data_IF_778271527012
#
_entry.id   IF_778271527012
#
_cell.length_a   1.000
_cell.length_b   1.000
_cell.length_c   1.000
_cell.angle_alpha   90.00
_cell.angle_beta   90.00
_cell.angle_gamma   90.00
#
_symmetry.space_group_name_H-M   'P 1'
#
loop_
_entity.id
_entity.type
_entity.pdbx_description
1 polymer ?
#
# COMPACT_ATOMS: atom_id res chain seq x y z
N UNK A 1 28.24 7.98 -8.87
CA UNK A 1 27.94 6.84 -9.52
C UNK A 1 25.79 6.90 -10.14
N UNK A 2 25.19 7.00 -9.04
CA UNK A 2 23.67 7.19 -9.34
C UNK A 2 23.49 8.20 -10.54
N UNK A 3 23.84 9.82 -10.74
CA UNK A 3 23.78 10.66 -11.70
C UNK A 3 24.21 9.79 -12.89
N UNK A 4 25.39 9.09 -13.14
CA UNK A 4 25.80 8.49 -14.72
C UNK A 4 24.51 7.83 -14.74
N UNK A 5 24.39 6.83 -13.96
CA UNK A 5 23.23 5.51 -14.59
C UNK A 5 22.09 6.78 -14.61
N UNK A 6 21.54 7.34 -13.97
CA UNK A 6 20.63 8.05 -14.30
C UNK A 6 20.15 8.73 -16.01
N UNK A 7 21.59 9.81 -16.14
CA UNK A 7 21.79 10.57 -17.38
C UNK A 7 21.71 9.34 -18.57
N UNK A 8 22.30 7.99 -18.43
CA UNK A 8 22.15 6.95 -18.97
C UNK A 8 21.17 6.40 -19.37
N UNK A 9 20.20 6.24 -18.46
CA UNK A 9 19.48 5.41 -18.23
C UNK A 9 18.01 6.71 -19.42
N UNK A 10 18.35 7.84 -18.77
CA UNK A 10 17.34 8.85 -20.02
C UNK A 10 17.95 8.89 -21.30
N UNK A 11 19.25 9.14 -21.80
CA UNK A 11 19.76 8.58 -23.03
C UNK A 11 19.29 7.23 -23.79
N UNK A 12 19.37 5.93 -22.78
CA UNK A 12 18.99 4.96 -23.71
C UNK A 12 17.19 4.95 -24.04
N UNK A 13 16.88 5.89 -22.60
CA UNK A 13 14.94 5.58 -23.20
C UNK A 13 14.65 6.90 -24.41
N UNK A 14 15.66 7.89 -24.45
CA UNK A 14 15.58 8.90 -25.24
C UNK A 14 15.95 8.02 -26.74
N UNK A 15 16.67 7.29 -26.99
CA UNK A 15 16.94 6.41 -28.23
C UNK A 15 16.20 5.27 -28.57
N UNK A 16 15.09 5.12 -29.58
CA UNK A 16 14.32 4.11 -29.85
C UNK A 16 15.09 2.71 -30.23
N UNK A 17 16.47 2.49 -30.43
CA UNK A 17 16.82 1.76 -31.11
C UNK A 17 17.86 1.31 -30.21
N UNK A 18 18.58 2.21 -29.32
CA UNK A 18 19.07 2.12 -27.85
C UNK A 18 18.49 1.22 -27.15
N UNK A 19 16.94 1.99 -26.72
CA UNK A 19 16.29 1.56 -25.66
C UNK A 19 16.06 -0.12 -26.21
N UNK A 20 15.78 -0.33 -27.47
CA UNK A 20 15.37 -1.66 -28.25
C UNK A 20 16.28 -2.99 -27.82
N UNK A 21 17.77 -2.64 -28.49
CA UNK A 21 18.64 -3.04 -28.26
C UNK A 21 19.31 -3.45 -26.55
N UNK A 22 18.91 -2.36 -25.69
CA UNK A 22 19.26 -2.90 -24.41
C UNK A 22 18.06 -3.50 -23.59
N UNK A 23 17.09 -3.51 -24.10
CA UNK A 23 15.91 -4.47 -23.81
C UNK A 23 16.07 -5.70 -24.40
N UNK A 24 16.34 -5.97 -25.47
CA UNK A 24 16.26 -7.48 -25.81
C UNK A 24 17.76 -8.03 -25.42
N UNK A 25 18.95 -7.18 -25.14
CA UNK A 25 20.00 -8.00 -23.81
C UNK A 25 19.38 -7.90 -22.41
N UNK A 26 18.83 -7.34 -22.16
CA UNK A 26 18.07 -7.56 -20.43
C UNK A 26 16.98 -8.69 -20.63
N UNK A 27 16.40 -8.73 -22.01
CA UNK A 27 15.19 -10.16 -21.92
C UNK A 27 15.36 -11.28 -20.84
N UNK A 28 16.49 -11.89 -21.25
CA UNK A 28 17.07 -13.19 -20.56
C UNK A 28 16.87 -13.30 -19.13
N UNK A 29 17.78 -11.56 -18.66
CA UNK A 29 17.64 -11.21 -17.41
C UNK A 29 16.70 -11.04 -16.85
N UNK A 30 15.55 -10.05 -17.60
CA UNK A 30 13.93 -10.10 -16.96
C UNK A 30 13.12 -11.70 -16.98
N UNK A 31 13.33 -12.52 -17.83
CA UNK A 31 12.59 -13.47 -17.92
C UNK A 31 13.31 -14.33 -16.80
N UNK A 32 14.41 -14.61 -16.19
CA UNK A 32 14.87 -14.93 -15.14
C UNK A 32 14.34 -14.34 -13.76
N UNK A 33 14.58 -13.22 -14.10
CA UNK A 33 13.72 -12.35 -12.11
C UNK A 33 12.29 -12.99 -12.65
N UNK A 34 11.15 -12.77 -13.30
CA UNK A 34 9.91 -13.37 -13.94
C UNK A 34 9.58 -14.62 -13.11
N UNK A 35 10.42 -15.68 -13.84
CA UNK A 35 10.64 -16.88 -13.05
C UNK A 35 10.70 -17.26 -11.44
N UNK A 36 11.74 -16.65 -11.36
CA UNK A 36 12.03 -16.06 -9.47
C UNK A 36 10.43 -15.74 -9.15
N UNK A 37 10.19 -14.61 -9.49
CA UNK A 37 8.66 -14.21 -8.75
C UNK A 37 7.38 -15.33 -8.88
N UNK A 38 7.64 -16.11 -10.15
CA UNK A 38 6.62 -16.74 -10.56
C UNK A 38 6.92 -18.10 -8.99
N UNK A 39 7.79 -18.34 -9.21
CA UNK A 39 8.46 -19.80 -7.82
C UNK A 39 7.45 -19.50 -6.25
N UNK A 40 7.47 -17.93 -5.92
CA UNK A 40 7.21 -17.48 -4.90
C UNK A 40 5.80 -17.82 -4.76
N UNK A 41 4.76 -17.05 -5.98
CA UNK A 41 3.43 -17.50 -6.16
C UNK A 41 3.53 -19.43 -5.74
N UNK A 42 3.96 -19.59 -6.45
CA UNK A 42 3.76 -21.25 -6.78
C UNK A 42 4.09 -21.86 -5.21
N UNK A 43 4.92 -21.67 -4.53
CA UNK A 43 5.11 -21.96 -3.22
C UNK A 43 4.32 -21.24 -2.09
N UNK A 44 3.91 -20.00 -1.97
CA UNK A 44 3.23 -19.55 -1.51
C UNK A 44 1.49 -19.96 -1.57
N UNK A 45 1.37 -20.64 -2.93
CA UNK A 45 0.09 -20.97 -3.11
C UNK A 45 -0.04 -22.52 -3.16
N UNK A 46 0.73 -23.59 -2.48
CA UNK A 46 1.18 -24.94 -1.96
C UNK A 46 1.40 -24.84 -0.50
N UNK A 47 1.78 -23.61 -0.28
CA UNK A 47 1.34 -23.71 1.39
C UNK A 47 0.23 -22.87 2.43
N UNK A 48 -0.52 -21.86 1.22
CA UNK A 48 -1.63 -21.09 1.48
C UNK A 48 -2.62 -22.24 1.57
N UNK A 49 -3.06 -22.97 2.43
CA UNK A 49 -4.48 -23.82 2.02
C UNK A 49 -5.87 -23.50 2.74
N UNK A 50 -5.92 -22.67 3.21
CA UNK A 50 -7.00 -21.27 3.57
C UNK A 50 -8.23 -21.27 2.89
N UNK A 51 -9.25 -22.27 3.18
CA UNK A 51 -10.73 -22.52 2.48
C UNK A 51 -11.24 -20.68 2.56
N UNK A 52 -12.13 -20.40 2.12
CA UNK A 52 -12.91 -19.31 2.09
C UNK A 52 -14.14 -19.71 3.21
N UNK A 53 -14.45 -18.92 4.45
CA UNK A 53 -15.49 -19.54 5.20
C UNK A 53 -16.74 -19.96 4.42
N UNK A 54 -17.46 -20.56 4.98
CA UNK A 54 -18.77 -20.90 4.24
C UNK A 54 -19.79 -19.80 4.09
N UNK A 55 -20.22 -19.98 2.68
CA UNK A 55 -21.42 -18.87 2.83
C UNK A 55 -22.30 -19.09 3.90
N UNK A 56 -23.08 -20.30 4.35
CA UNK A 56 -23.48 -20.94 5.33
C UNK A 56 -23.73 -20.17 6.68
N UNK A 57 -21.95 -20.19 7.18
CA UNK A 57 -21.51 -19.43 8.21
C UNK A 57 -21.70 -17.64 8.26
N UNK A 58 -21.75 -16.99 7.31
CA UNK A 58 -22.10 -15.52 7.35
C UNK A 58 -23.47 -15.35 8.23
N UNK A 59 -23.28 -14.24 9.06
CA UNK A 59 -24.53 -13.65 9.36
C UNK A 59 -25.00 -12.70 9.10
N UNK A 60 -24.29 -11.59 8.22
CA UNK A 60 -24.34 -10.97 7.44
C UNK A 60 -23.98 -11.11 6.20
N UNK A 61 -24.84 -10.97 4.30
CA UNK A 61 -24.16 -11.24 3.47
C UNK A 61 -24.73 -10.02 2.68
N UNK A 62 -24.03 -8.59 2.67
CA UNK A 62 -24.22 -7.55 2.23
C UNK A 62 -24.19 -8.13 0.62
N UNK A 63 -24.80 -7.40 -0.27
CA UNK A 63 -24.91 -7.02 -1.53
C UNK A 63 -23.44 -5.99 -1.93
N UNK A 64 -23.10 -6.62 -2.81
CA UNK A 64 -21.43 -5.88 -3.54
C UNK A 64 -21.70 -5.83 -4.98
N UNK A 65 -21.79 -4.15 -4.81
CA UNK A 65 -21.78 -3.54 -6.57
C UNK A 65 -20.99 -3.24 -6.94
N UNK A 66 -20.02 -4.11 -8.19
CA UNK A 66 -18.74 -4.19 -8.53
C UNK A 66 -18.90 -2.99 -9.27
N UNK A 67 -17.85 -2.31 -9.60
CA UNK A 67 -17.71 -1.02 -10.19
C UNK A 67 -16.49 -0.74 -11.35
N UNK A 68 -17.14 -0.87 -12.47
CA UNK A 68 -16.08 -1.48 -13.86
C UNK A 68 -16.04 -0.04 -14.66
N UNK A 69 -14.93 0.94 -14.89
CA UNK A 69 -14.88 1.91 -15.55
C UNK A 69 -14.72 1.01 -17.34
N UNK A 70 -15.07 1.42 -17.92
CA UNK A 70 -14.51 0.51 -19.39
C UNK A 70 -14.00 1.77 -20.82
N UNK A 71 -12.95 1.97 -20.90
CA UNK A 71 -12.78 2.85 -22.14
C UNK A 71 -11.97 1.68 -23.23
N UNK A 72 -12.63 1.57 -24.37
CA UNK A 72 -11.73 0.59 -25.70
C UNK A 72 -11.21 -0.55 -25.55
N UNK A 73 -11.67 -1.57 -24.18
CA UNK A 73 -11.45 -2.34 -23.67
C UNK A 73 -10.90 -3.77 -24.82
N UNK A 74 -10.28 -4.08 -24.92
CA UNK A 74 -10.02 -5.37 -25.57
C UNK A 74 -11.22 -6.38 -25.37
N UNK A 75 -11.97 -6.77 -26.24
CA UNK A 75 -12.62 -7.86 -26.40
C UNK A 75 -12.50 -8.97 -25.58
N UNK A 76 -11.14 -9.61 -25.43
CA UNK A 76 -10.56 -10.86 -24.45
C UNK A 76 -10.74 -10.62 -23.10
N UNK A 77 -10.39 -9.29 -22.76
CA UNK A 77 -9.77 -9.26 -21.47
C UNK A 77 -11.48 -8.73 -20.85
N UNK A 78 -12.19 -7.85 -21.17
CA UNK A 78 -13.42 -7.61 -21.02
C UNK A 78 -14.09 -8.85 -20.54
N UNK A 79 -14.35 -9.98 -21.48
CA UNK A 79 -14.83 -11.37 -21.13
C UNK A 79 -14.10 -12.27 -20.37
N UNK A 80 -13.28 -11.87 -20.04
CA UNK A 80 -12.42 -12.61 -18.89
C UNK A 80 -12.22 -12.29 -17.48
N UNK A 81 -12.79 -10.75 -17.47
CA UNK A 81 -13.03 -9.47 -16.28
C UNK A 81 -14.60 -10.47 -16.18
N UNK A 82 -15.55 -9.71 -16.54
CA UNK A 82 -16.80 -10.36 -17.12
C UNK A 82 -16.72 -11.49 -16.13
N UNK A 83 -15.89 -12.80 -16.61
CA UNK A 83 -16.31 -14.30 -16.06
C UNK A 83 -15.58 -14.46 -15.02
N UNK A 84 -14.57 -13.53 -14.63
CA UNK A 84 -13.94 -13.73 -12.91
C UNK A 84 -15.04 -13.91 -12.08
N UNK A 85 -16.38 -12.34 -12.46
CA UNK A 85 -17.01 -12.04 -11.52
C UNK A 85 -18.22 -13.09 -11.70
N UNK A 86 -18.61 -13.40 -12.56
CA UNK A 86 -19.34 -14.35 -12.45
C UNK A 86 -19.40 -15.72 -11.90
N UNK A 87 -18.08 -16.50 -12.20
CA UNK A 87 -17.34 -17.14 -11.18
C UNK A 87 -17.25 -16.66 -10.00
N UNK A 88 -17.90 -15.94 -8.99
CA UNK A 88 -17.72 -15.54 -7.79
C UNK A 88 -18.87 -16.49 -6.85
N UNK A 89 -17.96 -17.27 -6.07
CA UNK A 89 -18.72 -18.21 -4.69
C UNK A 89 -19.60 -17.59 -4.08
N UNK A 90 -19.56 -16.37 -4.06
CA UNK A 90 -20.30 -15.57 -3.06
C UNK A 90 -21.23 -14.87 -4.35
N UNK A 91 -22.50 -15.09 -3.93
CA UNK A 91 -23.52 -14.89 -5.15
C UNK A 91 -24.54 -13.41 -5.28
N UNK A 92 -24.25 -12.62 -3.83
CA UNK A 92 -24.99 -11.28 -3.63
C UNK A 92 -24.07 -10.50 -3.85
N UNK A 93 -24.01 -10.31 -5.65
CA UNK A 93 -23.31 -9.00 -6.39
C UNK A 93 -24.32 -8.43 -7.34
N UNK A 94 -23.85 -7.46 -7.62
CA UNK A 94 -23.99 -6.79 -9.33
C UNK A 94 -23.18 -6.30 -10.07
N UNK A 95 -22.93 -6.37 -11.22
CA UNK A 95 -21.74 -5.81 -11.97
C UNK A 95 -22.22 -4.71 -13.03
N UNK A 96 -21.74 -3.24 -12.80
CA UNK A 96 -22.26 -2.21 -13.03
C UNK A 96 -20.85 -1.82 -14.13
N UNK A 97 -21.05 -2.08 -15.68
CA UNK A 97 -20.06 -2.02 -16.44
C UNK A 97 -20.20 -0.47 -16.96
N UNK A 98 -19.33 0.43 -16.48
CA UNK A 98 -19.66 2.01 -17.47
C UNK A 98 -18.65 2.09 -18.61
N UNK A 99 -19.46 1.72 -19.47
CA UNK A 99 -19.11 2.28 -21.18
C UNK A 99 -18.28 4.18 -21.03
N UNK A 100 -17.16 4.72 -20.94
CA UNK A 100 -16.83 5.72 -20.71
C UNK A 100 -16.97 6.32 -21.91
N UNK A 101 -17.84 6.12 -23.35
CA UNK A 101 -18.20 6.50 -25.03
C UNK A 101 -16.79 6.01 -25.36
N UNK A 102 -16.53 4.80 -25.23
CA UNK A 102 -15.92 4.12 -26.56
C UNK A 102 -16.09 4.40 -27.51
N UNK A 103 -14.76 4.33 -28.27
CA UNK A 103 -14.93 5.01 -29.85
C UNK A 103 -15.13 3.69 -30.56
N UNK A 104 -14.41 2.50 -29.75
CA UNK A 104 -14.92 1.16 -30.70
C UNK A 104 -16.66 0.36 -30.44
N UNK A 105 -17.11 0.53 -31.56
CA UNK A 105 -18.70 0.00 -31.06
C UNK A 105 -18.59 -1.63 -31.54
N UNK A 106 -17.18 -2.48 -31.31
CA UNK A 106 -17.03 -3.57 -30.85
C UNK A 106 -17.38 -4.18 -29.84
N UNK A 107 -16.27 -2.73 -28.89
CA UNK A 107 -16.45 -3.08 -27.38
C UNK A 107 -17.86 -2.85 -27.02
N UNK A 108 -18.66 -1.64 -27.12
CA UNK A 108 -19.88 -1.53 -26.98
C UNK A 108 -20.61 -2.70 -27.26
N UNK A 109 -20.82 -3.45 -27.95
CA UNK A 109 -21.94 -4.48 -29.21
C UNK A 109 -21.30 -5.48 -28.05
N UNK A 110 -20.09 -5.79 -27.40
CA UNK A 110 -19.77 -6.84 -26.53
C UNK A 110 -20.44 -6.53 -25.05
N UNK A 111 -20.15 -5.73 -24.55
CA UNK A 111 -20.68 -5.55 -23.16
C UNK A 111 -22.43 -5.64 -23.20
N UNK A 112 -23.57 -4.93 -25.00
CA UNK A 112 -24.89 -5.41 -25.01
C UNK A 112 -24.84 -6.61 -24.32
N UNK A 113 -24.03 -7.30 -25.35
CA UNK A 113 -24.74 -9.05 -25.07
C UNK A 113 -24.15 -9.88 -24.33
N UNK A 114 -22.97 -9.55 -23.56
CA UNK A 114 -23.23 -9.89 -22.11
C UNK A 114 -23.85 -9.17 -21.16
N UNK A 115 -24.70 -8.42 -20.94
CA UNK A 115 -25.71 -7.77 -20.32
C UNK A 115 -27.19 -8.69 -20.68
N UNK A 116 -27.36 -8.99 -21.83
CA UNK A 116 -27.91 -10.28 -22.17
C UNK A 116 -28.13 -11.86 -21.49
N UNK A 117 -26.86 -11.84 -21.46
CA UNK A 117 -26.59 -13.34 -20.76
C UNK A 117 -26.87 -13.32 -19.39
N UNK A 118 -26.45 -11.77 -18.58
CA UNK A 118 -25.73 -12.41 -17.69
C UNK A 118 -26.95 -11.02 -16.58
N UNK A 119 -27.88 -11.51 -15.77
CA UNK A 119 -29.01 -10.49 -15.25
C UNK A 119 -28.17 -9.87 -14.03
N UNK A 120 -27.67 -10.06 -13.58
CA UNK A 120 -26.26 -9.46 -12.24
C UNK A 120 -25.61 -8.26 -13.10
N UNK A 121 -25.44 -7.95 -14.28
CA UNK A 121 -24.61 -7.18 -15.37
C UNK A 121 -25.77 -6.28 -15.79
N UNK A 122 -25.50 -4.74 -15.00
CA UNK A 122 -25.93 -3.49 -15.57
C UNK A 122 -25.17 -2.66 -16.50
N UNK A 123 -25.20 -2.63 -18.03
CA UNK A 123 -24.30 -2.17 -18.64
C UNK A 123 -24.71 -0.64 -19.03
N UNK A 124 -23.78 0.58 -18.66
CA UNK A 124 -24.33 2.00 -18.52
C UNK A 124 -23.55 2.83 -19.94
N UNK A 125 -23.91 3.46 -20.34
CA UNK A 125 -22.93 3.87 -21.89
C UNK A 125 -23.00 5.27 -21.73
N UNK A 126 -22.27 6.16 -21.03
CA UNK A 126 -21.88 7.43 -21.22
C UNK A 126 -21.82 7.76 -22.90
N UNK A 127 -22.65 8.90 -22.95
CA UNK A 127 -22.40 9.76 -24.21
C UNK A 127 -21.23 10.59 -24.44
N UNK A 128 -20.46 10.83 -23.69
CA UNK A 128 -18.39 11.61 -23.79
C UNK A 128 -18.03 11.07 -22.80
N UNK A 129 -16.80 10.96 -23.03
CA UNK A 129 -15.75 10.55 -21.96
C UNK A 129 -15.72 11.30 -20.88
N UNK A 130 -15.45 10.98 -19.43
CA UNK A 130 -16.01 11.61 -18.22
C UNK A 130 -14.31 11.46 -17.87
N UNK A 131 -13.47 10.25 -18.28
CA UNK A 131 -12.22 10.03 -17.84
C UNK A 131 -12.44 8.98 -16.06
N UNK A 132 -11.80 7.86 -16.06
CA UNK A 132 -11.87 7.43 -14.99
C UNK A 132 -12.65 7.23 -13.64
N UNK A 133 -12.94 8.75 -13.10
CA UNK A 133 -12.99 9.13 -12.01
C UNK A 133 -14.75 9.74 -12.07
N UNK A 134 -15.01 10.13 -13.40
CA UNK A 134 -16.13 10.41 -13.65
C UNK A 134 -16.98 9.24 -14.43
N UNK A 135 -16.20 8.12 -14.83
CA UNK A 135 -17.12 6.65 -14.58
C UNK A 135 -17.54 6.14 -13.80
N UNK A 136 -16.47 5.91 -12.81
CA UNK A 136 -16.63 5.26 -11.64
C UNK A 136 -17.75 5.92 -11.02
N UNK A 137 -17.76 6.97 -10.59
CA UNK A 137 -19.06 7.94 -9.68
C UNK A 137 -20.27 7.42 -10.28
N UNK A 138 -19.84 7.45 -11.59
CA UNK A 138 -21.39 7.49 -12.57
C UNK A 138 -21.73 6.15 -12.15
N UNK A 139 -21.02 5.01 -12.15
CA UNK A 139 -21.46 3.76 -11.72
C UNK A 139 -22.08 3.51 -9.72
N UNK A 140 -21.23 4.06 -9.40
CA UNK A 140 -21.58 4.28 -7.79
C UNK A 140 -22.56 5.24 -7.47
N UNK A 141 -23.16 6.61 -8.57
CA UNK A 141 -24.55 6.64 -7.94
C UNK A 141 -25.57 5.87 -9.02
N UNK A 142 -25.52 4.76 -9.41
CA UNK A 142 -26.36 3.79 -9.77
C UNK A 142 -26.29 2.39 -9.11
N UNK A 143 -25.46 2.43 -8.31
CA UNK A 143 -25.35 1.32 -7.33
C UNK A 143 -26.53 0.80 -6.74
N UNK A 144 -26.81 -0.62 -6.30
CA UNK A 144 -27.60 -0.85 -5.30
C UNK A 144 -26.80 -1.60 -3.94
N UNK A 145 -26.09 -1.97 -3.69
CA UNK A 145 -25.34 -2.69 -3.22
C UNK A 145 -25.62 -1.73 -1.73
N UNK A 146 -24.63 -2.49 -0.56
CA UNK A 146 -24.34 -1.91 0.62
C UNK A 146 -22.95 -1.63 0.34
N UNK A 147 -21.99 -2.46 -0.34
CA UNK A 147 -20.65 -2.11 -0.57
C UNK A 147 -20.53 -1.95 -2.05
N UNK A 148 -19.27 -1.28 -2.44
CA UNK A 148 -18.99 -1.14 -3.51
C UNK A 148 -17.46 -1.16 -3.74
N UNK A 149 -17.49 -2.35 -4.73
CA UNK A 149 -16.11 -2.92 -5.26
C UNK A 149 -15.67 -2.11 -6.52
N UNK A 150 -14.35 -2.04 -6.47
CA UNK A 150 -13.53 -1.67 -7.57
C UNK A 150 -13.06 -2.64 -8.60
N UNK A 151 -12.66 -2.40 -9.70
CA UNK A 151 -12.41 -3.38 -10.41
C UNK A 151 -11.59 -2.73 -12.17
N UNK A 152 -10.71 -3.11 -12.19
CA UNK A 152 -10.02 -2.18 -13.73
C UNK A 152 -10.94 -3.16 -14.98
N UNK A 153 -11.09 -2.74 -15.80
CA UNK A 153 -11.30 -3.88 -16.90
C UNK A 153 -10.87 -4.92 -17.67
N UNK A 154 -10.16 -5.04 -17.34
CA UNK A 154 -8.96 -5.92 -17.63
C UNK A 154 -8.54 -6.40 -17.11
N UNK A 155 -8.78 -6.85 -15.59
CA UNK A 155 -8.14 -7.42 -14.29
C UNK A 155 -8.79 -8.64 -13.92
N UNK A 156 -8.34 -9.25 -13.33
CA UNK A 156 -9.27 -10.80 -13.01
C UNK A 156 -9.37 -11.13 -11.15
N UNK A 157 -10.48 -11.35 -10.87
CA UNK A 157 -10.72 -11.91 -9.42
C UNK A 157 -10.45 -13.00 -8.68
N UNK A 158 -10.16 -13.22 -7.99
CA UNK A 158 -10.02 -14.87 -7.82
C UNK A 158 -11.27 -15.66 -7.32
N UNK A 159 -12.05 -16.47 -7.83
CA UNK A 159 -12.95 -17.51 -7.86
C UNK A 159 -14.01 -17.12 -6.35
N UNK A 160 -12.96 -16.54 -4.97
CA UNK A 160 -13.62 -16.52 -3.80
C UNK A 160 -13.36 -14.96 -2.85
N UNK A 161 -13.27 -13.84 -4.13
CA UNK A 161 -12.77 -12.62 -3.53
C UNK A 161 -14.26 -12.31 -2.72
N UNK A 162 -15.17 -12.23 -3.67
CA UNK A 162 -16.15 -11.47 -2.66
C UNK A 162 -16.54 -12.23 -1.49
N UNK A 163 -16.25 -13.67 -1.52
CA UNK A 163 -16.36 -14.24 -0.32
C UNK A 163 -15.62 -13.77 0.80
N UNK A 164 -14.76 -13.80 0.20
CA UNK A 164 -14.04 -13.71 1.68
C UNK A 164 -13.90 -11.87 2.24
N UNK A 165 -14.21 -11.11 1.27
CA UNK A 165 -14.22 -9.84 1.60
C UNK A 165 -15.63 -9.72 2.56
N UNK A 166 -16.67 -10.28 2.35
CA UNK A 166 -17.94 -10.48 2.77
C UNK A 166 -17.88 -10.99 4.19
N UNK A 167 -16.62 -12.27 3.98
CA UNK A 167 -16.37 -12.44 5.71
C UNK A 167 -15.66 -11.85 6.85
N UNK A 168 -14.88 -10.79 6.01
CA UNK A 168 -14.51 -9.93 6.81
C UNK A 168 -15.11 -8.81 7.34
N UNK A 169 -16.37 -8.53 6.02
CA UNK A 169 -16.99 -7.24 6.73
C UNK A 169 -17.98 -8.09 7.65
N UNK A 170 -18.49 -8.94 7.67
CA UNK A 170 -19.65 -10.41 8.63
C UNK A 170 -18.63 -10.10 10.06
N UNK A 171 -17.18 -10.63 9.87
CA UNK A 171 -16.43 -10.33 11.41
C UNK A 171 -16.32 -8.99 12.32
N UNK A 172 -15.86 -8.15 11.12
CA UNK A 172 -15.19 -6.54 11.79
C UNK A 172 -16.21 -5.67 11.88
N UNK A 173 -17.04 -5.88 10.84
CA UNK A 173 -18.15 -4.69 10.12
C UNK A 173 -17.28 -3.15 9.77
N UNK A 174 -16.61 -3.93 9.01
CA UNK A 174 -15.25 -2.93 8.11
C UNK A 174 -16.11 -2.11 7.38
N UNK A 175 -15.42 -0.83 7.01
CA UNK A 175 -16.48 0.09 6.33
C UNK A 175 -15.70 0.31 5.13
N UNK A 176 -14.12 -0.42 5.22
CA UNK A 176 -13.14 -0.27 3.95
C UNK A 176 -12.27 -1.78 4.33
N UNK A 177 -12.18 -2.27 3.13
CA UNK A 177 -11.19 -3.77 3.12
C UNK A 177 -11.01 -3.94 2.03
N UNK A 178 -9.70 -3.87 1.85
CA UNK A 178 -8.43 -4.16 0.81
C UNK A 178 -7.72 -5.76 0.92
N UNK A 179 -7.68 -5.87 0.10
CA UNK A 179 -6.54 -7.48 0.02
C UNK A 179 -5.60 -7.69 -0.52
N UNK A 180 -4.93 -8.88 -0.66
CA UNK A 180 -3.56 -8.95 -0.62
C UNK A 180 -3.65 -8.98 -2.66
N UNK A 181 -2.71 -8.99 -3.64
CA UNK A 181 -3.00 -9.12 -5.14
C UNK A 181 -1.67 -9.59 -5.72
N UNK A 182 -1.43 -10.15 -6.81
CA UNK A 182 -0.56 -10.58 -7.83
C UNK A 182 -0.83 -10.32 -9.02
N UNK A 183 0.41 -9.71 -9.91
CA UNK A 183 0.45 -9.55 -11.44
C UNK A 183 0.20 -10.64 -12.37
N UNK A 184 -0.51 -10.59 -13.51
CA UNK A 184 -0.25 -11.57 -14.28
C UNK A 184 -0.04 -11.32 -15.63
N UNK A 185 0.53 -12.00 -16.51
CA UNK A 185 1.14 -11.81 -17.75
C UNK A 185 -0.20 -12.38 -18.37
N UNK A 186 0.24 -11.68 -19.94
CA UNK A 186 -0.86 -11.78 -20.72
C UNK A 186 -1.34 -13.30 -21.22
N UNK A 187 -0.51 -13.81 -20.78
CA UNK A 187 -1.33 -15.79 -20.86
C UNK A 187 -1.64 -15.82 -19.97
N UNK A 188 -2.65 -14.92 -18.71
CA UNK A 188 -3.28 -15.50 -17.56
C UNK A 188 -2.36 -16.06 -16.27
N UNK A 189 -1.10 -15.99 -16.62
CA UNK A 189 0.04 -16.59 -15.29
C UNK A 189 0.09 -15.77 -14.48
N UNK A 190 -0.05 -15.94 -13.32
CA UNK A 190 0.12 -15.15 -11.60
C UNK A 190 2.05 -14.76 -11.73
N UNK A 191 2.49 -13.71 -11.03
CA UNK A 191 3.58 -13.88 -10.90
C UNK A 191 4.19 -12.91 -10.18
N UNK A 192 4.82 -12.36 -9.50
CA UNK A 192 5.19 -11.01 -8.21
C UNK A 192 4.33 -10.82 -7.49
N UNK A 193 3.76 -11.70 -6.47
CA UNK A 193 2.48 -11.35 -5.89
C UNK A 193 3.40 -9.79 -4.54
N UNK A 194 2.13 -9.24 -4.01
CA UNK A 194 1.84 -8.22 -2.90
C UNK A 194 1.53 -8.57 -1.77
N UNK A 195 2.23 -9.21 -1.12
CA UNK A 195 1.68 -9.26 0.30
C UNK A 195 2.06 -7.59 1.38
N UNK A 196 0.63 -7.31 1.26
CA UNK A 196 -0.08 -6.11 1.98
C UNK A 196 0.18 -6.05 3.59
N UNK A 197 0.95 -5.35 4.54
CA UNK A 197 0.49 -5.35 5.51
C UNK A 197 -0.60 -5.13 6.06
N UNK A 198 -1.16 -5.18 7.06
CA UNK A 198 -2.55 -4.24 7.76
C UNK A 198 -2.34 -2.65 7.94
N UNK A 199 -3.18 -2.73 8.19
CA UNK A 199 -4.05 -0.62 7.90
C UNK A 199 -2.60 -0.11 8.91
N UNK A 200 -2.07 0.63 7.90
CA UNK A 200 -0.16 1.40 8.34
C UNK A 200 -0.87 3.07 7.42
N UNK A 201 -1.26 4.10 7.75
CA UNK A 201 -1.37 5.27 7.47
C UNK A 201 -0.12 5.57 6.81
N UNK A 202 1.74 5.37 7.35
CA UNK A 202 2.58 6.17 7.37
C UNK A 202 2.77 5.41 5.54
N UNK A 203 2.70 4.21 6.11
CA UNK A 203 3.01 3.13 4.40
C UNK A 203 2.13 3.99 3.65
N UNK A 204 0.88 4.09 3.52
CA UNK A 204 -0.03 4.41 2.65
C UNK A 204 0.33 6.18 2.20
N UNK A 205 0.93 6.85 3.10
CA UNK A 205 1.37 8.28 2.81
C UNK A 205 2.69 8.20 1.65
N UNK A 206 3.54 7.13 1.99
CA UNK A 206 4.70 6.89 1.22
C UNK A 206 4.25 5.94 -0.16
N UNK A 207 3.16 5.16 -0.26
CA UNK A 207 2.97 4.77 -1.71
C UNK A 207 1.54 4.30 -1.27
N UNK A 208 1.11 4.48 -2.95
CA UNK A 208 -0.59 2.99 -2.73
C UNK A 208 -0.79 2.20 -2.55
N UNK A 209 -0.32 1.12 -1.54
CA UNK A 209 -0.11 0.25 -1.55
C UNK A 209 -1.29 -0.76 -1.45
N UNK A 210 -2.45 0.07 -0.98
CA UNK A 210 -3.76 -0.55 -1.02
C UNK A 210 -3.93 -0.99 -2.15
N UNK A 211 -4.10 0.20 -3.41
CA UNK A 211 -4.56 -0.30 -4.61
C UNK A 211 -5.62 -1.05 -5.03
N UNK A 212 -5.69 -2.00 -5.08
CA UNK A 212 -6.76 -3.52 -5.53
C UNK A 212 -6.73 -4.85 -4.49
N UNK A 213 -7.53 -5.07 -4.48
CA UNK A 213 -9.02 -5.27 -4.80
C UNK A 213 -9.83 -4.44 -3.27
N UNK A 214 -9.89 -3.09 -3.69
CA UNK A 214 -10.39 -2.72 -2.49
C UNK A 214 -12.06 -2.48 -2.91
N UNK A 215 -12.63 -2.65 -1.53
CA UNK A 215 -14.06 -2.62 -1.17
C UNK A 215 -14.75 -1.96 -0.34
N UNK A 216 -15.48 -0.75 -0.15
CA UNK A 216 -15.71 0.31 0.79
C UNK A 216 -17.47 0.53 0.77
N UNK A 217 -17.73 1.00 2.06
CA UNK A 217 -19.45 1.10 2.15
C UNK A 217 -19.80 1.93 1.06
N UNK A 218 -20.70 1.69 0.26
CA UNK A 218 -21.23 2.80 -0.17
C UNK A 218 -21.88 4.17 0.12
N UNK A 219 -22.68 4.03 1.54
CA UNK A 219 -21.98 5.20 2.42
C UNK A 219 -21.35 5.88 2.58
N UNK A 220 -20.25 5.73 3.20
CA UNK A 220 -18.99 6.21 3.43
C UNK A 220 -18.61 7.00 2.30
N UNK A 221 -18.36 6.06 0.94
CA UNK A 221 -17.99 6.83 -0.15
C UNK A 221 -18.44 7.70 -0.74
N UNK A 222 -20.26 7.56 -0.69
CA UNK A 222 -20.92 8.86 -1.24
C UNK A 222 -20.36 9.98 0.10
N UNK A 223 -20.52 9.95 1.48
CA UNK A 223 -20.57 10.79 2.25
C UNK A 223 -18.94 11.51 2.06
N UNK A 224 -17.94 10.58 1.58
CA UNK A 224 -16.85 11.91 0.60
C UNK A 224 -16.59 12.18 -0.10
N UNK A 225 -17.67 11.85 -0.95
CA UNK A 225 -17.83 12.39 -2.52
C UNK A 225 -17.62 11.79 -3.46
N UNK A 226 -16.70 10.46 -3.29
CA UNK A 226 -16.25 9.28 -4.54
C UNK A 226 -15.29 10.13 -4.49
N UNK A 227 -14.46 9.33 -6.03
CA UNK A 227 -13.46 9.96 -6.64
C UNK A 227 -13.50 11.38 -7.28
N UNK A 228 -12.30 12.25 -7.18
CA UNK A 228 -11.66 13.30 -7.44
C UNK A 228 -11.04 13.20 -9.10
N UNK A 229 -11.78 13.93 -10.19
CA UNK A 229 -11.65 13.63 -11.44
C UNK A 229 -10.16 14.59 -11.58
N UNK A 230 -10.03 15.88 -10.16
CA UNK A 230 -8.49 16.70 -10.38
C UNK A 230 -7.43 15.56 -10.41
N UNK A 231 -7.64 14.30 -9.63
CA UNK A 231 -6.49 13.62 -9.43
C UNK A 231 -6.48 12.79 -10.40
N UNK A 232 -7.09 12.87 -11.45
CA UNK A 232 -7.19 11.23 -12.45
C UNK A 232 -5.67 10.84 -12.63
N UNK A 233 -4.97 9.89 -12.97
CA UNK A 233 -4.23 9.33 -12.75
C UNK A 233 -3.42 8.59 -11.11
N UNK A 234 -4.04 8.97 -10.28
CA UNK A 234 -4.12 9.04 -8.78
C UNK A 234 -5.57 8.56 -7.59
N UNK A 235 -6.57 8.64 -8.57
CA UNK A 235 -7.88 9.15 -8.25
C UNK A 235 -8.25 8.19 -6.84
N UNK A 236 -7.88 7.10 -7.03
CA UNK A 236 -7.49 5.88 -6.06
C UNK A 236 -7.04 6.09 -4.81
N UNK A 237 -5.74 6.34 -4.96
CA UNK A 237 -5.02 6.76 -3.87
C UNK A 237 -5.45 7.76 -2.82
N UNK A 238 -5.85 8.84 -3.66
CA UNK A 238 -6.70 10.40 -3.40
C UNK A 238 -7.49 9.79 -2.41
N UNK A 239 -8.64 9.09 -3.08
CA UNK A 239 -9.72 8.56 -2.65
C UNK A 239 -9.05 7.84 -1.34
N UNK A 240 -8.71 6.59 -1.08
CA UNK A 240 -7.97 5.83 -0.49
C UNK A 240 -7.44 6.47 1.07
N UNK A 241 -7.23 7.95 0.79
CA UNK A 241 -6.55 9.06 1.54
C UNK A 241 -7.53 9.66 2.33
N UNK A 242 -8.48 10.35 1.65
CA UNK A 242 -9.60 10.94 2.31
C UNK A 242 -10.72 9.96 2.96
N UNK A 243 -11.14 8.45 2.61
CA UNK A 243 -11.84 7.48 3.52
C UNK A 243 -11.06 6.89 4.45
N UNK A 244 -9.65 6.79 4.64
CA UNK A 244 -9.17 6.65 5.84
C UNK A 244 -8.50 7.61 6.79
N UNK A 245 -8.82 8.35 6.59
CA UNK A 245 -8.72 9.87 7.16
C UNK A 245 -10.48 10.10 7.94
N UNK A 246 -11.63 9.45 7.47
CA UNK A 246 -12.39 9.11 7.78
C UNK A 246 -13.26 7.94 9.17
N UNK A 247 -12.24 7.18 9.06
CA UNK A 247 -12.37 5.94 9.27
C UNK A 247 -11.48 5.40 10.57
N UNK A 248 -12.10 5.12 12.31
CA UNK A 248 -11.17 4.55 12.95
C UNK A 248 -10.63 3.23 12.35
N UNK A 249 -9.08 3.09 12.64
CA UNK A 249 -8.49 1.42 12.38
C UNK A 249 -9.17 -0.19 11.80
N UNK A 250 -10.07 0.50 13.05
CA UNK A 250 -10.84 -1.16 13.33
C UNK A 250 -12.16 -1.48 12.23
N UNK A 251 -11.77 -0.09 11.31
CA UNK A 251 -12.92 -0.12 10.47
C UNK A 251 -12.36 -0.19 9.13
N UNK A 252 -11.18 -0.52 9.17
CA UNK A 252 -10.53 -1.18 8.18
C UNK A 252 -9.79 -2.66 7.98
N UNK A 253 -10.40 -3.10 7.38
CA UNK A 253 -10.01 -4.27 7.00
C UNK A 253 -9.06 -4.99 5.78
N UNK A 254 -8.00 -5.89 6.22
CA UNK A 254 -6.83 -6.63 5.54
C UNK A 254 -7.42 -7.60 5.17
N UNK A 255 -7.51 -8.25 4.10
CA UNK A 255 -7.79 -9.71 3.76
C UNK A 255 -6.54 -10.12 3.41
N UNK A 256 -5.48 -10.99 3.98
CA UNK A 256 -3.91 -11.36 3.30
C UNK A 256 -4.29 -12.51 2.54
N UNK A 257 -5.30 -12.57 1.58
CA UNK A 257 -5.18 -13.17 0.68
C UNK A 257 -5.14 -12.38 -0.54
N UNK A 258 -4.07 -13.65 -1.48
CA UNK A 258 -4.06 -12.68 -3.02
C UNK A 258 -5.86 -13.16 -3.65
N UNK A 259 -6.08 -12.23 -3.81
CA UNK A 259 -7.85 -11.80 -4.21
C UNK A 259 -7.89 -11.14 -5.70
N UNK A 260 -6.96 -10.71 -6.17
CA UNK A 260 -6.87 -9.88 -7.14
C UNK A 260 -6.06 -9.93 -8.34
N UNK A 261 -5.91 -10.43 -9.44
CA UNK A 261 -5.11 -10.61 -10.57
C UNK A 261 -4.95 -9.14 -11.48
N UNK A 262 -3.61 -8.35 -11.63
CA UNK A 262 -3.57 -7.50 -12.09
C UNK A 262 -2.42 -7.78 -13.42
N UNK A 263 -3.17 -7.79 -14.41
CA UNK A 263 -2.94 -7.83 -15.86
C UNK A 263 -1.77 -6.93 -15.99
N UNK A 264 -0.58 -7.37 -16.38
CA UNK A 264 0.46 -6.47 -17.40
C UNK A 264 0.23 -6.83 -18.59
N UNK A 265 -0.02 -5.34 -19.70
CA UNK A 265 -0.03 -5.69 -21.06
C UNK A 265 0.95 -4.64 -21.15
N UNK A 266 0.87 -4.38 -22.76
CA UNK A 266 1.82 -3.17 -23.23
C UNK A 266 0.99 -1.58 -22.92
N UNK A 267 -0.33 -1.43 -23.16
CA UNK A 267 -0.99 -0.28 -22.69
C UNK A 267 -1.25 -0.14 -20.71
N UNK A 268 -0.58 -1.00 -20.54
CA UNK A 268 -1.39 -0.74 -18.75
C UNK A 268 0.09 -0.03 -18.16
N UNK A 269 -0.80 0.77 -16.93
CA UNK A 269 -0.07 1.70 -16.05
C UNK A 269 1.28 0.61 -15.25
N UNK A 270 1.17 -0.56 -15.00
CA UNK A 270 1.78 -1.57 -14.45
C UNK A 270 2.94 -1.48 -15.13
N UNK A 271 3.57 -1.14 -16.46
CA UNK A 271 4.60 -1.27 -16.93
C UNK A 271 6.01 0.19 -17.01
N UNK A 272 5.34 1.49 -16.80
CA UNK A 272 6.05 2.76 -16.23
C UNK A 272 4.99 3.59 -15.74
N UNK A 273 5.04 3.57 -14.65
CA UNK A 273 4.82 4.97 -13.70
C UNK A 273 5.00 6.21 -14.04
N UNK A 274 6.64 6.43 -14.93
CA UNK A 274 7.50 7.48 -15.28
C UNK A 274 6.61 7.84 -16.74
N UNK A 275 6.33 7.15 -17.46
CA UNK A 275 5.38 7.54 -18.42
C UNK A 275 4.37 8.81 -18.77
N UNK A 276 4.03 9.26 -17.50
CA UNK A 276 2.99 10.50 -17.50
C UNK A 276 3.26 11.33 -16.31
N UNK A 277 3.73 12.68 -16.44
CA UNK A 277 4.66 13.16 -15.88
C UNK A 277 3.58 14.17 -14.51
N UNK A 278 1.97 13.88 -15.53
CA UNK A 278 1.04 14.58 -14.61
C UNK A 278 0.50 13.79 -13.70
N UNK A 279 0.82 12.46 -13.40
CA UNK A 279 0.30 11.15 -12.64
C UNK A 279 0.98 11.78 -11.64
N UNK A 280 2.83 12.38 -11.55
CA UNK A 280 3.31 12.42 -10.31
C UNK A 280 3.52 13.69 -9.62
N UNK A 281 2.90 14.19 -10.52
CA UNK A 281 2.26 15.82 -9.84
C UNK A 281 1.12 15.85 -8.74
N UNK A 282 -0.06 14.98 -10.01
CA UNK A 282 -1.54 14.52 -8.92
C UNK A 282 -0.74 13.90 -7.77
N UNK A 283 -0.10 12.94 -7.33
CA UNK A 283 -0.09 12.02 -6.39
C UNK A 283 0.76 13.10 -5.62
N UNK A 284 1.70 13.92 -5.75
CA UNK A 284 2.33 15.38 -4.41
C UNK A 284 1.05 16.30 -4.56
N UNK A 285 -0.02 16.66 -5.22
CA UNK A 285 -1.31 17.39 -5.17
C UNK A 285 -2.07 16.52 -4.26
N UNK A 286 -2.27 15.36 -3.94
CA UNK A 286 -3.13 14.21 -3.00
C UNK A 286 -2.32 14.26 -1.59
N UNK A 287 -1.27 14.11 -1.99
CA UNK A 287 -0.82 14.17 -0.28
C UNK A 287 -0.63 15.80 0.43
N UNK A 288 -0.24 16.18 -0.45
CA UNK A 288 0.00 17.98 -0.23
C UNK A 288 -1.41 17.93 0.21
N UNK A 289 -2.62 17.88 0.20
CA UNK A 289 -4.19 17.59 0.13
C UNK A 289 -4.14 17.02 1.30
N UNK A 290 -4.01 15.90 1.62
CA UNK A 290 -4.06 15.07 2.52
C UNK A 290 -3.54 15.80 3.83
N UNK A 291 -2.08 16.11 3.52
CA UNK A 291 -1.45 16.70 4.91
C UNK A 291 -2.04 18.03 5.31
N UNK A 292 -2.59 18.87 4.73
CA UNK A 292 -3.29 20.13 4.89
C UNK A 292 -4.93 19.98 5.84
N UNK A 293 -5.27 18.97 5.21
CA UNK A 293 -6.53 18.20 5.93
C UNK A 293 -6.20 17.74 7.26
N UNK A 294 -4.99 17.11 7.42
CA UNK A 294 -5.11 16.76 8.44
C UNK A 294 -4.24 17.72 9.40
N UNK A 295 -4.03 18.49 8.93
CA UNK A 295 -3.20 19.92 10.21
C UNK A 295 -1.94 19.77 10.28
N UNK A 296 -1.39 18.65 9.48
CA UNK A 296 0.21 18.42 9.66
C UNK A 296 1.08 19.56 8.82
N UNK A 297 2.31 20.19 9.13
CA UNK A 297 3.11 20.45 8.73
C UNK A 297 3.83 19.41 8.25
N UNK A 298 4.11 19.05 6.56
CA UNK A 298 5.13 18.46 5.96
C UNK A 298 5.70 18.76 4.86
N UNK A 299 6.63 18.54 4.35
CA UNK A 299 7.77 18.47 3.23
C UNK A 299 7.39 16.84 2.30
N UNK A 300 6.90 17.20 1.06
CA UNK A 300 6.58 15.94 0.25
C UNK A 300 7.59 15.79 -1.01
N UNK A 301 8.54 14.86 -0.69
CA UNK A 301 9.18 14.90 -1.54
C UNK A 301 9.41 13.53 -2.16
N UNK A 302 9.29 13.34 -3.81
CA UNK A 302 9.46 11.80 -4.43
C UNK A 302 11.07 11.53 -3.81
N UNK A 303 10.99 10.11 -3.29
CA UNK A 303 12.00 9.43 -3.66
C UNK A 303 12.90 9.80 -4.66
N UNK A 304 14.44 9.95 -4.53
CA UNK A 304 14.93 9.90 -5.90
C UNK A 304 15.78 8.90 -6.16
N UNK A 305 15.53 7.93 -5.60
CA UNK A 305 16.20 6.57 -5.73
C UNK A 305 15.28 5.12 -6.15
N UNK A 306 14.05 5.63 -6.09
CA UNK A 306 12.75 4.62 -6.36
C UNK A 306 11.39 5.75 -6.65
N UNK A 307 11.17 6.63 -7.81
CA UNK A 307 10.47 7.05 -8.36
C UNK A 307 8.44 6.95 -8.54
N UNK A 308 8.18 5.43 -7.47
CA UNK A 308 7.33 5.32 -7.15
C UNK A 308 6.39 5.52 -5.48
N UNK A 309 7.80 5.94 -4.82
CA UNK A 309 7.57 6.33 -3.84
C UNK A 309 7.63 8.15 -3.51
N UNK A 310 6.90 8.20 -1.96
CA UNK A 310 7.10 9.42 -1.52
C UNK A 310 7.62 9.41 -0.35
N UNK A 311 8.47 10.39 0.32
CA UNK A 311 9.06 10.74 1.37
C UNK A 311 7.73 11.88 2.14
N UNK A 312 7.64 11.50 3.59
CA UNK A 312 6.81 12.73 4.24
C UNK A 312 8.03 12.91 5.33
N UNK A 313 8.19 14.25 5.02
CA UNK A 313 9.40 15.10 6.34
C UNK A 313 8.46 15.99 7.12
N UNK A 314 8.09 15.76 8.43
CA UNK A 314 6.87 16.24 9.05
C UNK A 314 7.93 17.88 9.90
N UNK A 315 7.34 18.79 10.13
CA UNK A 315 7.70 19.32 11.18
C UNK A 315 6.76 20.05 12.24
N UNK A 316 7.52 20.02 13.52
CA UNK A 316 6.05 21.16 14.52
C UNK A 316 6.64 22.19 14.44
N UNK A 317 7.32 22.54 13.82
CA UNK A 317 7.48 24.83 13.79
C UNK A 317 8.62 25.26 15.11
N UNK A 318 8.84 24.11 15.79
CA UNK A 318 9.92 24.43 17.11
C UNK A 318 10.92 23.15 17.17
N UNK A 319 12.01 23.38 17.79
CA UNK A 319 13.12 22.36 18.00
C UNK A 319 12.77 22.15 19.27
N UNK A 320 12.86 21.04 19.18
CA UNK A 320 13.03 20.11 20.68
C UNK A 320 14.28 19.68 21.19
N UNK A 321 14.44 20.14 22.43
CA UNK A 321 15.48 19.76 23.23
C UNK A 321 15.96 17.88 23.22
N UNK A 322 17.14 17.58 22.82
CA UNK A 322 17.09 16.28 22.29
C UNK A 322 18.38 16.15 23.50
N UNK A 323 18.49 14.51 24.06
CA UNK A 323 19.54 14.41 24.71
C UNK A 323 19.85 12.59 24.30
N UNK A 324 21.14 12.15 24.13
CA UNK A 324 21.21 10.62 23.86
C UNK A 324 22.16 9.96 24.78
N UNK A 325 20.80 8.75 25.15
CA UNK A 325 21.62 7.79 26.00
C UNK A 325 21.96 6.28 25.09
N UNK A 326 23.26 5.26 25.74
CA UNK A 326 23.12 4.46 25.40
C UNK A 326 21.91 3.46 26.01
N UNK A 327 22.09 2.03 24.94
CA UNK A 327 21.40 1.07 25.75
C UNK A 327 21.91 0.60 26.78
N UNK A 328 21.74 0.09 27.80
CA UNK A 328 22.28 -0.78 28.87
C UNK A 328 21.15 -1.07 29.94
N UNK A 329 20.81 -2.82 29.82
CA UNK A 329 20.11 -3.62 30.29
C UNK A 329 20.00 -3.73 31.93
N UNK A 330 21.64 -3.30 32.53
CA UNK A 330 21.58 -2.68 34.21
C UNK A 330 20.95 -1.46 34.37
N UNK A 331 20.63 -0.86 33.58
CA UNK A 331 19.49 0.77 33.54
C UNK A 331 18.05 0.55 33.65
N UNK A 332 17.53 1.11 34.07
CA UNK A 332 16.23 1.47 33.82
C UNK A 332 15.71 2.37 33.20
N UNK A 333 14.28 2.88 32.55
CA UNK A 333 13.62 3.72 32.35
C UNK A 333 13.89 4.97 33.23
N UNK A 334 13.26 4.65 34.69
CA UNK A 334 13.15 5.58 35.40
C UNK A 334 14.54 6.24 36.20
N UNK A 335 15.67 5.47 36.06
CA UNK A 335 17.37 6.09 36.71
C UNK A 335 17.19 7.25 35.36
N UNK A 336 17.00 6.64 33.94
CA UNK A 336 17.21 7.75 32.71
C UNK A 336 16.67 8.82 32.90
N UNK A 337 14.90 9.06 33.11
CA UNK A 337 14.05 10.30 33.18
C UNK A 337 15.15 11.01 34.33
N UNK A 338 15.72 10.09 35.56
CA UNK A 338 16.60 11.24 36.22
C UNK A 338 18.09 12.02 36.05
N UNK A 339 18.41 11.76 35.08
CA UNK A 339 19.63 11.87 34.43
C UNK A 339 19.31 13.01 33.24
N UNK A 340 18.38 13.02 32.23
CA UNK A 340 17.90 13.67 31.29
C UNK A 340 16.90 14.78 31.36
N UNK A 341 16.64 15.97 30.98
CA UNK A 341 14.99 16.59 31.15
C UNK A 341 15.14 17.29 29.93
N UNK A 342 15.68 16.32 28.36
CA UNK A 342 15.45 16.49 27.47
C UNK A 342 14.28 16.22 26.87
N UNK A 343 13.75 16.89 25.63
CA UNK A 343 12.22 16.12 25.64
C UNK A 343 11.86 15.16 24.67
N UNK A 344 13.38 15.27 23.66
CA UNK A 344 13.16 13.80 22.55
C UNK A 344 14.78 13.18 22.91
N UNK A 345 14.46 11.63 23.44
CA UNK A 345 16.09 10.97 24.11
C UNK A 345 15.73 9.90 22.65
N UNK A 346 17.26 10.24 22.11
CA UNK A 346 17.76 9.35 21.29
C UNK A 346 18.78 7.70 22.07
N UNK A 347 17.96 6.92 22.18
CA UNK A 347 18.73 5.50 22.51
C UNK A 347 19.25 4.69 21.41
N UNK A 348 20.70 4.36 21.93
CA UNK A 348 21.55 4.07 20.54
C UNK A 348 22.62 2.75 21.26
N UNK A 349 22.37 1.93 20.66
CA UNK A 349 23.61 0.83 20.67
C UNK A 349 25.22 1.77 20.44
N UNK A 350 25.12 2.38 19.89
CA UNK A 350 26.50 2.98 19.58
C UNK A 350 27.29 4.67 19.34
N UNK A 351 27.03 5.65 18.37
CA UNK A 351 27.38 6.85 18.63
C UNK A 351 26.03 7.56 18.36
N UNK A 352 26.37 8.69 19.12
CA UNK A 352 25.29 9.27 18.93
C UNK A 352 24.75 10.26 17.37
N UNK A 353 23.55 10.12 17.24
CA UNK A 353 23.04 10.62 15.69
C UNK A 353 23.86 12.05 15.68
N UNK A 354 23.29 12.68 14.53
CA UNK A 354 23.96 14.40 14.25
C UNK A 354 22.69 14.96 14.78
N UNK A 355 22.76 16.59 15.18
CA UNK A 355 21.89 16.87 15.81
C UNK A 355 20.64 17.21 14.71
N UNK A 356 20.81 17.83 13.35
CA UNK A 356 19.98 17.73 12.63
C UNK A 356 19.19 16.73 12.20
N UNK A 357 19.61 15.25 11.69
CA UNK A 357 19.43 13.76 12.19
C UNK A 357 17.85 13.32 12.96
N UNK A 358 18.50 14.30 14.28
CA UNK A 358 17.73 13.98 16.00
C UNK A 358 16.42 14.70 15.62
N UNK A 359 16.83 16.07 15.14
CA UNK A 359 15.39 16.93 14.89
C UNK A 359 14.32 16.59 14.29
N UNK A 360 15.35 15.53 12.95
CA UNK A 360 13.80 15.30 12.09
C UNK A 360 13.44 13.92 12.78
N UNK A 361 13.69 13.12 13.34
CA UNK A 361 13.17 12.14 14.20
C UNK A 361 12.26 12.27 15.33
N UNK A 362 13.07 13.54 15.83
CA UNK A 362 12.25 14.02 17.15
C UNK A 362 10.84 14.60 16.42
N UNK A 363 10.43 15.34 15.08
CA UNK A 363 9.15 15.64 14.61
C UNK A 363 8.57 14.62 14.88
N UNK A 364 8.81 13.27 14.34
CA UNK A 364 8.53 12.00 13.91
C UNK A 364 7.71 11.58 15.33
N UNK A 365 8.61 11.28 16.49
CA UNK A 365 8.32 10.85 17.87
C UNK A 365 7.40 11.71 18.49
N UNK A 366 7.58 12.98 18.22
CA UNK A 366 6.20 13.82 18.73
C UNK A 366 4.67 13.64 18.25
N UNK A 367 4.71 12.87 17.21
CA UNK A 367 3.40 12.60 16.85
C UNK A 367 2.52 11.81 18.06
N UNK A 368 1.03 11.72 18.47
CA UNK A 368 0.36 11.66 19.39
C UNK A 368 0.53 9.87 19.30
N UNK A 369 0.21 9.40 18.19
CA UNK A 369 0.47 8.21 18.12
C UNK A 369 1.71 7.21 18.11
N UNK A 370 3.24 7.80 17.71
CA UNK A 370 3.67 7.44 17.27
C UNK A 370 4.89 7.02 18.72
N UNK A 371 4.93 5.76 19.60
CA UNK A 371 5.89 5.73 20.90
C UNK A 371 6.71 5.94 19.85
N UNK A 372 7.84 5.14 19.43
CA UNK A 372 9.52 5.06 19.05
C UNK A 372 9.78 5.40 17.84
N UNK A 373 10.43 5.87 17.67
CA UNK A 373 11.02 6.08 15.85
C UNK A 373 12.38 5.09 16.00
N UNK A 374 12.25 4.62 14.67
CA UNK A 374 13.35 3.99 14.21
C UNK A 374 14.06 4.37 13.15
N UNK A 375 15.26 4.66 12.95
CA UNK A 375 15.82 5.18 11.67
C UNK A 375 16.27 4.24 10.51
N UNK A 376 16.79 4.26 9.59
CA UNK A 376 16.67 3.16 8.31
C UNK A 376 17.96 2.28 9.13
N UNK A 377 17.43 0.89 8.95
CA UNK A 377 18.48 0.21 9.06
C UNK A 377 19.34 -0.76 8.64
N UNK A 378 20.77 -0.68 8.40
CA UNK A 378 21.51 -1.23 7.47
C UNK A 378 21.55 -2.42 6.40
N UNK A 379 21.12 -3.40 8.18
CA UNK A 379 21.48 -4.82 7.80
C UNK A 379 19.52 -5.25 7.30
N UNK A 380 19.66 -5.19 5.89
CA UNK A 380 17.90 -5.76 5.26
C UNK A 380 17.54 -6.64 5.57
N UNK A 381 18.22 -8.04 6.28
CA UNK A 381 17.70 -9.16 6.79
C UNK A 381 16.81 -8.48 8.10
N UNK A 382 17.10 -7.71 9.13
CA UNK A 382 16.71 -7.00 10.18
C UNK A 382 15.50 -6.40 9.91
N UNK A 383 15.57 -5.49 8.88
CA UNK A 383 13.83 -5.12 8.44
C UNK A 383 13.05 -6.09 8.00
N UNK A 384 13.55 -6.96 7.22
CA UNK A 384 12.55 -7.97 6.54
C UNK A 384 12.44 -8.84 7.69
N UNK A 385 13.04 -8.94 9.12
CA UNK A 385 12.73 -9.78 9.69
C UNK A 385 11.55 -9.22 11.19
N UNK A 386 11.71 -7.64 10.87
CA UNK A 386 10.49 -6.93 11.52
C UNK A 386 9.54 -6.58 11.07
N UNK A 387 9.24 -6.95 9.83
CA UNK A 387 7.79 -7.11 9.13
C UNK A 387 7.20 -8.31 9.67
N UNK A 388 7.90 -9.34 10.16
CA UNK A 388 6.83 -10.20 11.17
C UNK A 388 5.83 -9.35 12.18
N UNK A 389 6.03 -8.55 12.39
CA UNK A 389 4.97 -7.67 12.97
C UNK A 389 3.78 -7.05 12.45
N UNK A 390 3.81 -7.16 10.96
CA UNK A 390 2.73 -7.09 10.28
C UNK A 390 2.47 -7.45 8.85
N UNK A 391 3.02 -8.48 8.88
CA UNK A 391 3.23 -9.48 8.19
C UNK A 391 3.37 -10.66 8.07
N UNK A 392 2.65 -11.89 7.88
CA UNK A 392 2.81 -13.67 8.26
C UNK A 392 3.94 -13.99 8.02
N UNK A 393 4.36 -14.41 9.54
CA UNK A 393 5.80 -15.41 9.54
C UNK A 393 5.74 -15.83 8.31
N UNK A 394 5.23 -16.62 7.28
CA UNK A 394 5.25 -17.39 6.09
C UNK A 394 6.02 -16.54 5.39
N UNK A 395 5.25 -15.35 4.71
CA UNK A 395 5.46 -14.23 4.02
C UNK A 395 6.44 -13.66 3.96
N UNK A 396 7.05 -13.44 5.30
CA UNK A 396 8.48 -13.18 5.25
C UNK A 396 9.34 -14.13 5.19
N UNK A 397 9.57 -15.15 5.34
CA UNK A 397 10.65 -16.19 4.88
C UNK A 397 10.42 -16.50 3.39
N UNK A 398 9.02 -15.97 2.59
CA UNK A 398 9.17 -16.25 1.27
C UNK A 398 9.76 -14.76 0.63
N UNK A 399 9.91 -13.37 1.10
CA UNK A 399 10.44 -12.18 1.46
C UNK A 399 11.67 -12.43 1.51
N UNK A 400 12.20 -13.24 2.43
CA UNK A 400 13.68 -13.52 2.48
C UNK A 400 14.39 -14.23 1.56
N UNK A 401 13.57 -15.11 0.59
CA UNK A 401 13.95 -15.78 -0.28
C UNK A 401 13.81 -14.78 -1.48
N UNK A 402 13.49 -13.73 -1.70
CA UNK A 402 14.34 -12.41 -2.48
C UNK A 402 15.10 -11.83 -3.34
N UNK A 403 15.14 -11.26 -4.49
CA UNK A 403 16.87 -10.78 -5.16
C UNK A 403 16.27 -9.61 -4.56
N UNK A 404 17.47 -8.83 -4.19
CA UNK A 404 17.63 -7.47 -4.44
C UNK A 404 16.55 -6.72 -5.02
N UNK A 405 16.27 -7.37 -6.62
CA UNK A 405 15.50 -6.24 -7.48
C UNK A 405 13.81 -7.18 -7.46
N UNK A 406 13.23 -7.84 -6.50
CA UNK A 406 12.03 -7.79 -6.45
C UNK A 406 11.44 -6.42 -5.80
N UNK A 407 10.25 -6.09 -6.92
CA UNK A 407 9.37 -4.99 -6.51
C UNK A 407 8.96 -4.98 -5.19
N UNK A 408 8.40 -6.09 -4.84
CA UNK A 408 7.94 -6.44 -3.31
C UNK A 408 8.94 -6.18 -2.24
N UNK A 409 9.78 -7.03 -2.47
CA UNK A 409 10.70 -7.22 -1.10
C UNK A 409 11.32 -5.37 -1.02
N UNK A 410 11.57 -4.95 -2.67
CA UNK A 410 12.05 -3.48 -2.37
C UNK A 410 11.13 -2.57 -1.97
N UNK A 411 9.93 -2.77 -2.21
CA UNK A 411 8.78 -1.63 -1.57
C UNK A 411 9.01 -1.66 0.06
N UNK A 412 9.36 -2.72 0.45
CA UNK A 412 9.69 -2.81 2.36
C UNK A 412 10.53 -2.61 3.03
N UNK A 413 11.96 -2.09 1.67
CA UNK A 413 12.99 -1.64 2.38
C UNK A 413 13.22 -0.08 2.13
N UNK A 414 12.23 0.52 1.51
CA UNK A 414 12.25 2.09 1.13
C UNK A 414 11.20 2.64 1.72
N UNK A 415 9.70 1.77 1.57
CA UNK A 415 8.48 2.62 2.13
C UNK A 415 8.53 2.44 4.45
N UNK A 416 7.87 3.37 4.60
CA UNK A 416 7.84 3.87 5.66
C UNK A 416 6.45 3.07 6.40
N UNK A 417 6.92 2.57 7.77
CA UNK A 417 6.12 1.49 8.43
C UNK A 417 5.50 2.30 9.66
N UNK A 418 4.38 2.22 10.30
CA UNK A 418 4.22 1.08 11.81
C UNK A 418 4.54 -0.25 12.13
N UNK A 419 5.76 -0.57 12.81
CA UNK A 419 6.06 -1.52 13.60
C UNK A 419 5.32 -2.05 14.75
N UNK A 420 5.35 -3.29 15.43
CA UNK A 420 4.95 -3.72 16.56
C UNK A 420 6.72 -3.61 17.15
N UNK A 421 6.93 -4.37 18.04
CA UNK A 421 8.27 -4.76 19.18
C UNK A 421 8.63 -4.72 17.93
N UNK A 422 10.13 -4.06 18.35
CA UNK A 422 11.42 -4.28 16.94
C UNK A 422 12.67 -4.25 18.25
N UNK A 423 14.10 -5.07 17.31
CA UNK A 423 15.12 -5.06 17.85
C UNK A 423 15.65 -4.44 17.18
N UNK A 424 16.24 -2.84 17.39
CA UNK A 424 16.84 -1.91 16.80
C UNK A 424 18.24 -1.48 17.51
N UNK A 425 19.13 -1.08 16.74
CA UNK A 425 20.33 -0.40 16.91
C UNK A 425 20.33 0.80 17.70
N UNK A 426 19.12 1.58 17.55
CA UNK A 426 18.99 2.69 18.13
C UNK A 426 17.37 3.31 17.53
N UNK A 427 16.40 4.29 19.10
CA UNK A 427 15.32 4.32 18.61
C UNK A 427 15.17 6.00 19.43
N UNK A 428 14.60 6.56 18.70
CA UNK A 428 14.22 8.31 19.46
C UNK A 428 12.63 7.93 20.43
N UNK A 429 12.60 8.49 21.10
CA UNK A 429 11.59 8.33 21.68
C UNK A 429 11.41 9.82 22.65
N UNK A 430 9.89 10.32 22.70
CA UNK A 430 9.44 11.27 23.44
C UNK A 430 9.62 10.87 25.00
N UNK A 431 10.32 12.23 25.84
CA UNK A 431 10.30 11.75 27.34
C UNK A 431 8.96 11.62 28.02
N UNK A 432 8.07 12.12 27.41
CA UNK A 432 6.79 11.86 28.09
C UNK A 432 6.28 10.47 28.29
N UNK A 433 6.30 9.91 26.88
CA UNK A 433 6.43 8.72 26.86
C UNK A 433 7.14 7.46 27.26
N UNK A 434 8.41 7.69 27.25
CA UNK A 434 8.77 7.24 28.43
C UNK A 434 8.57 6.93 29.86
N UNK A 435 8.21 8.26 30.30
CA UNK A 435 7.73 8.38 31.22
C UNK A 435 6.27 7.97 31.57
N UNK A 436 5.49 7.49 31.07
CA UNK A 436 4.04 6.81 30.92
C UNK A 436 4.65 5.06 30.97
N UNK A 437 5.89 4.93 31.04
CA UNK A 437 6.60 3.05 30.99
C UNK A 437 6.72 2.92 32.44
N UNK A 438 6.38 1.10 32.86
CA UNK A 438 7.16 1.41 34.27
C UNK A 438 8.45 1.58 34.41
N UNK A 439 9.14 2.22 35.86
CA UNK A 439 10.38 2.80 35.99
C UNK A 439 11.50 1.96 35.59
N UNK A 440 11.10 0.91 36.49
CA UNK A 440 11.90 -0.58 36.26
C UNK A 440 12.24 -1.34 34.43
N UNK A 441 11.35 -0.69 33.78
CA UNK A 441 11.07 -0.98 32.63
C UNK A 441 12.71 -1.13 31.97
N UNK A 442 13.82 -2.43 31.62
CA UNK A 442 14.91 -2.46 30.96
C UNK A 442 15.26 -1.31 30.16
N UNK A 443 16.36 -0.75 30.19
CA UNK A 443 16.63 0.07 28.74
C UNK A 443 17.09 -0.41 27.38
N UNK A 444 16.34 -1.33 26.56
CA UNK A 444 16.39 -1.90 25.48
C UNK A 444 15.62 -1.41 24.59
N UNK A 445 15.77 -1.54 22.99
CA UNK A 445 15.01 -1.58 21.93
C UNK A 445 13.55 -2.12 22.11
N UNK A 446 14.05 -3.52 22.14
CA UNK A 446 12.75 -4.72 22.57
C UNK A 446 11.98 -4.27 23.12
N UNK A 447 12.40 -4.24 24.52
CA UNK A 447 11.81 -3.76 25.89
C UNK A 447 10.72 -2.25 25.78
N UNK A 448 11.69 -1.26 25.46
CA UNK A 448 10.60 -0.03 25.42
C UNK A 448 10.08 0.15 24.43
N UNK A 449 10.21 -0.77 22.76
CA UNK A 449 9.12 -0.60 21.79
C UNK A 449 8.20 -1.53 22.10
N UNK A 450 7.79 -2.62 23.18
CA UNK A 450 6.98 -3.84 23.52
C UNK A 450 6.04 -2.87 24.53
N UNK A 451 6.95 -2.03 25.53
CA UNK A 451 6.16 -1.57 26.56
C UNK A 451 5.06 -0.29 25.89
N UNK A 452 5.55 0.62 25.08
CA UNK A 452 5.63 1.47 24.47
C UNK A 452 3.96 0.96 23.69
N UNK A 453 4.38 0.00 22.83
CA UNK A 453 3.12 -0.71 22.08
C UNK A 453 2.00 -1.41 23.17
N UNK A 454 2.27 -1.91 24.22
CA UNK A 454 1.10 -2.56 25.51
C UNK A 454 0.90 -1.23 25.71
N UNK A 455 0.88 0.29 25.49
CA UNK A 455 0.38 1.57 26.15
C UNK A 455 -0.47 2.21 24.61
N UNK A 456 -0.71 1.23 23.43
CA UNK A 456 -1.78 1.61 22.42
C UNK A 456 -0.79 2.79 21.15
N UNK A 457 0.55 3.00 21.41
CA UNK A 457 1.28 3.35 20.71
C UNK A 457 2.01 2.82 19.80
N UNK A 458 2.48 3.03 18.76
CA UNK A 458 3.22 2.60 17.28
C UNK A 458 4.52 2.80 17.43
N UNK A 459 5.47 2.02 16.38
CA UNK A 459 6.61 1.98 16.57
C UNK A 459 7.29 2.46 15.09
N UNK A 460 7.62 3.15 14.55
CA UNK A 460 7.61 4.11 13.43
C UNK A 460 9.44 3.79 12.67
N UNK A 461 8.84 2.70 11.89
CA UNK A 461 10.31 2.74 10.91
C UNK A 461 10.48 3.95 10.23
N UNK A 462 10.86 4.18 9.74
CA UNK A 462 11.95 5.69 9.02
C UNK A 462 13.15 5.20 8.19
N UNK A 463 13.04 4.78 6.76
CA UNK A 463 13.99 4.46 6.05
C UNK A 463 14.55 5.49 5.41
N UNK A 464 14.47 6.81 5.49
CA UNK A 464 14.72 8.11 4.69
C UNK A 464 15.74 8.75 5.56
N UNK A 465 16.06 8.61 6.99
CA UNK A 465 17.01 8.59 7.56
C UNK A 465 17.95 7.50 7.78
N UNK A 466 19.30 7.92 7.69
CA UNK A 466 20.32 7.24 7.97
C UNK A 466 20.83 7.19 9.08
N UNK A 467 20.88 6.41 9.87
CA UNK A 467 22.04 6.58 11.27
C UNK A 467 23.47 6.60 10.80
N UNK A 468 23.95 7.93 10.78
CA UNK A 468 25.60 7.99 10.18
C UNK A 468 26.81 6.64 10.28
N UNK A 469 26.55 5.63 10.50
CA UNK A 469 27.38 4.69 10.36
C UNK A 469 27.83 4.29 8.58
N UNK A 470 28.97 4.38 8.30
CA UNK A 470 29.45 4.18 7.36
C UNK A 470 30.00 5.49 6.30
N UNK A 471 30.66 6.28 6.67
CA UNK A 471 31.60 6.75 5.93
C UNK A 471 32.88 6.06 5.96
#
# INVERSE_FOLDING_TARGET
MSYILHRLTHLIKANRHLHRAVRCLLAPYRAYLDARQRRIYDVWQCQHTEQPPALSSLAQQPRISIIVPTYNTPIPFLREMVQSVVAQSYPHWELILVDDASTNETTRQAIRDLAEDIPQLKPLFLDKNRHIAGATNYGIAQATGEYIALLDHDDTLHPDALLWVAAAIDRTGAQFVYTDETKMDEHGRPYQPFFKPDWNEDFLRAVNYITHFAVMSRQLLTEVGGEDGVYNGTQDWELFLRLTRALQPEQIAHVPQILYYWRVHQASTAKDLDAKPYVIDAQRRALEADSAARQVQTQVERDPQYGAQWQMSYSLGQAYSTDTALFDESTTVGRLLETTTAEMICLTQHNALPSSTLQHLAADAARPMIGAVVPRITNEQQVIANLSSILQPSVVGLLQQLSRRSFTKHIYLTARYNLGTIDAPTVVVARTKLAALAPDTPLTSAQITAALCGKGYNTLYNPHVTPEEDV
#
